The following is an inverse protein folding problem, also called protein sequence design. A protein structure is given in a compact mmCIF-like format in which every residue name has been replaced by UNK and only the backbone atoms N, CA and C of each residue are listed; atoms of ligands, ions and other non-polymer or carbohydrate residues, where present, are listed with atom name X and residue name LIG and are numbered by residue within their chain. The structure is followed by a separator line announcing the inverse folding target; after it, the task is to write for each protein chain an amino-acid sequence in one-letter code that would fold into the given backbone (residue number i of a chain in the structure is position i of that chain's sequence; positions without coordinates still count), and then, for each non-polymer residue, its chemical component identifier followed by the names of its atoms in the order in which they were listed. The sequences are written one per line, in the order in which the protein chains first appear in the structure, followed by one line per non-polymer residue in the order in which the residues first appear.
data_IF_787023549756
#
_entry.id   IF_787023549756
#
_cell.length_a   1.000
_cell.length_b   1.000
_cell.length_c   1.000
_cell.angle_alpha   90.00
_cell.angle_beta   90.00
_cell.angle_gamma   90.00
#
_symmetry.space_group_name_H-M   'P 1'
#
loop_
_entity.id
_entity.type
_entity.pdbx_description
1 polymer ?
#
# COMPACT_ATOMS: atom_id res chain seq x y z
N UNK A 1 -3.94 -16.55 15.29
CA UNK A 1 -4.65 -16.04 14.60
C UNK A 1 -4.37 -14.81 13.35
N UNK A 2 -5.07 -14.58 12.31
CA UNK A 2 -4.76 -13.64 11.71
C UNK A 2 -4.69 -12.48 11.66
N UNK A 3 -3.69 -11.14 12.06
CA UNK A 3 -3.89 -9.61 12.52
C UNK A 3 -4.31 -8.93 11.24
N UNK A 4 -5.70 -8.05 11.58
CA UNK A 4 -6.27 -7.62 10.28
C UNK A 4 -6.22 -6.04 11.17
N UNK A 5 -6.37 -5.15 10.18
CA UNK A 5 -6.48 -3.66 10.68
C UNK A 5 -7.49 -3.41 9.45
N UNK A 6 -8.62 -2.58 10.38
CA UNK A 6 -9.48 -1.87 9.39
C UNK A 6 -9.71 -0.33 8.97
N UNK A 7 -10.28 0.45 8.39
CA UNK A 7 -9.95 1.62 8.07
C UNK A 7 -11.71 1.87 8.93
N UNK A 8 -11.90 2.60 9.51
CA UNK A 8 -13.68 3.50 10.01
C UNK A 8 -14.31 4.32 8.73
N UNK A 9 -13.78 4.75 7.89
CA UNK A 9 -14.11 5.01 6.90
C UNK A 9 -14.41 4.26 5.37
N UNK A 10 -14.01 3.08 5.45
CA UNK A 10 -14.29 2.23 4.52
C UNK A 10 -15.16 0.97 4.70
N UNK A 11 -15.92 1.23 6.02
CA UNK A 11 -16.38 0.26 6.92
C UNK A 11 -17.71 -0.14 5.84
N UNK A 12 -18.26 0.16 4.93
CA UNK A 12 -19.35 -0.97 3.59
C UNK A 12 -18.84 -1.15 2.67
N UNK A 13 -17.35 -1.73 2.68
CA UNK A 13 -16.27 -2.36 1.75
C UNK A 13 -15.46 -3.55 2.37
N UNK A 14 -15.64 -4.52 1.77
CA UNK A 14 -14.28 -5.83 2.66
C UNK A 14 -13.03 -5.39 1.95
N UNK A 15 -12.28 -4.56 3.36
CA UNK A 15 -10.77 -4.43 3.10
C UNK A 15 -10.15 -4.51 4.79
N UNK A 16 -9.07 -4.99 4.25
CA UNK A 16 -7.97 -4.80 5.58
C UNK A 16 -6.72 -4.56 5.04
N UNK A 17 -6.08 -4.46 6.18
CA UNK A 17 -4.45 -4.09 6.05
C UNK A 17 -4.07 -5.45 7.01
N UNK A 18 -3.44 -6.18 6.57
CA UNK A 18 -3.30 -7.62 7.29
C UNK A 18 -1.37 -7.33 8.09
N UNK A 19 -1.46 -7.91 9.08
CA UNK A 19 -0.36 -7.66 9.73
C UNK A 19 0.81 -8.99 9.33
N UNK A 20 1.80 -9.32 10.14
CA UNK A 20 2.64 -10.39 10.39
C UNK A 20 2.18 -11.78 10.69
N UNK A 21 1.26 -11.80 11.56
CA UNK A 21 1.12 -12.82 12.38
C UNK A 21 -0.21 -13.75 11.91
N UNK A 22 -0.05 -15.44 12.56
CA UNK A 22 -1.40 -15.99 11.92
C UNK A 22 -0.75 -17.04 10.82
N UNK A 23 0.15 -17.04 10.15
CA UNK A 23 0.47 -17.50 8.85
C UNK A 23 1.23 -19.00 8.99
N UNK A 24 2.02 -18.82 8.02
CA UNK A 24 2.43 -20.53 8.03
C UNK A 24 4.32 -20.63 7.54
N UNK A 25 4.88 -19.31 7.57
CA UNK A 25 6.12 -19.06 7.02
C UNK A 25 6.88 -19.20 8.64
N UNK A 26 8.20 -18.99 8.32
CA UNK A 26 9.01 -19.26 9.25
C UNK A 26 10.25 -18.52 9.09
N UNK A 27 11.30 -18.45 9.75
CA UNK A 27 12.23 -17.50 10.49
C UNK A 27 12.11 -16.15 10.08
N UNK A 28 12.87 -15.54 9.13
CA UNK A 28 12.90 -13.99 9.10
C UNK A 28 11.33 -13.44 8.20
N UNK A 29 10.32 -14.67 7.46
CA UNK A 29 9.16 -14.51 6.81
C UNK A 29 8.18 -15.01 7.83
N UNK A 30 8.48 -15.05 9.56
CA UNK A 30 7.32 -15.59 10.64
C UNK A 30 6.25 -14.63 10.34
N UNK A 31 5.38 -14.77 10.69
CA UNK A 31 4.34 -15.81 9.87
C UNK A 31 3.73 -15.75 8.47
N UNK A 32 3.31 -14.74 8.47
CA UNK A 32 2.04 -13.86 7.67
C UNK A 32 2.61 -13.41 6.35
N UNK A 33 4.38 -14.10 5.73
CA UNK A 33 4.44 -13.40 4.31
C UNK A 33 3.59 -13.86 3.55
N UNK A 34 3.31 -12.46 1.95
CA UNK A 34 2.22 -13.00 1.00
C UNK A 34 2.92 -12.63 0.24
N UNK A 35 4.17 -12.52 0.05
CA UNK A 35 4.85 -12.09 -1.54
C UNK A 35 6.02 -13.33 -1.71
N UNK A 36 5.46 -13.59 -3.18
CA UNK A 36 6.21 -14.93 -3.84
C UNK A 36 7.76 -14.16 -4.55
N UNK A 37 7.63 -12.62 -4.14
CA UNK A 37 9.12 -12.14 -4.50
C UNK A 37 10.11 -12.16 -3.05
N UNK A 38 10.22 -13.52 -2.79
CA UNK A 38 10.74 -13.30 -1.84
C UNK A 38 11.74 -15.23 -1.80
N UNK A 39 12.68 -15.55 -0.85
CA UNK A 39 12.81 -16.59 -0.80
C UNK A 39 11.69 -17.85 0.14
N UNK A 40 11.01 -17.37 0.33
CA UNK A 40 10.08 -18.06 1.54
C UNK A 40 9.54 -19.34 -0.08
N UNK A 41 9.15 -20.06 0.87
CA UNK A 41 8.30 -21.57 0.32
C UNK A 41 7.13 -21.13 -0.15
N UNK A 42 6.43 -21.33 -1.57
CA UNK A 42 5.78 -21.17 -2.37
C UNK A 42 4.49 -21.46 -1.93
N UNK A 43 4.67 -22.53 -1.34
CA UNK A 43 3.45 -23.48 -0.34
C UNK A 43 2.83 -22.42 0.73
N UNK A 44 3.85 -21.80 1.86
CA UNK A 44 3.30 -21.13 2.57
C UNK A 44 3.09 -19.95 2.70
N UNK A 45 3.04 -18.73 1.17
CA UNK A 45 2.77 -18.02 0.78
C UNK A 45 1.07 -18.36 0.11
N UNK A 46 1.08 -19.65 -0.75
CA UNK A 46 -0.22 -20.15 -0.81
C UNK A 46 -1.20 -19.85 -0.03
N UNK A 47 -0.80 -20.52 0.97
CA UNK A 47 -1.71 -21.22 1.96
C UNK A 47 -1.69 -19.68 3.06
N UNK A 48 -0.95 -18.31 2.97
CA UNK A 48 -0.95 -17.40 3.80
C UNK A 48 -2.05 -16.55 3.05
N UNK A 49 -2.02 -16.95 1.95
CA UNK A 49 -3.20 -15.79 0.87
C UNK A 49 -4.11 -16.67 0.93
N UNK A 50 -4.45 -17.44 0.78
CA UNK A 50 -6.20 -18.20 1.67
C UNK A 50 -6.54 -18.11 3.07
N UNK A 51 -5.71 -17.73 3.67
CA UNK A 51 -5.98 -17.51 5.44
C UNK A 51 -6.78 -15.84 5.47
N UNK A 52 -6.02 -14.99 4.43
CA UNK A 52 -6.38 -13.50 4.53
C UNK A 52 -7.33 -13.46 3.26
N UNK A 53 -7.54 -14.61 2.04
CA UNK A 53 -9.05 -14.02 1.89
C UNK A 53 -9.86 -14.85 2.64
N UNK A 54 -9.79 -15.44 3.72
CA UNK A 54 -11.05 -16.75 4.43
C UNK A 54 -11.16 -15.40 5.34
N UNK A 55 -10.52 -14.80 5.82
CA UNK A 55 -10.44 -13.27 7.00
C UNK A 55 -11.00 -12.22 6.48
N UNK A 56 -11.05 -12.16 5.23
CA UNK A 56 -12.18 -11.15 4.93
C UNK A 56 -13.31 -11.30 3.94
N UNK A 57 -13.87 -12.80 4.32
CA UNK A 57 -15.00 -13.38 3.81
C UNK A 57 -14.99 -13.26 2.33
N UNK A 58 -14.02 -12.98 1.66
CA UNK A 58 -13.76 -13.28 0.00
C UNK A 58 -13.43 -14.99 -0.55
N UNK A 59 -13.26 -15.72 0.15
CA UNK A 59 -12.65 -16.90 -0.52
C UNK A 59 -13.40 -17.50 -1.35
N UNK A 60 -12.62 -17.71 -2.47
CA UNK A 60 -13.23 -18.28 -3.95
C UNK A 60 -12.98 -17.10 -5.20
N UNK A 61 -13.04 -15.76 -4.56
CA UNK A 61 -12.78 -14.42 -5.42
C UNK A 61 -11.43 -14.72 -5.75
N UNK A 62 -10.62 -14.25 -7.00
CA UNK A 62 -10.18 -13.35 -7.60
C UNK A 62 -9.24 -12.38 -6.65
N UNK A 63 -8.05 -12.24 -5.98
CA UNK A 63 -7.69 -10.92 -5.48
C UNK A 63 -6.16 -10.72 -6.98
N UNK A 64 -6.55 -9.23 -7.14
CA UNK A 64 -5.13 -9.04 -8.18
C UNK A 64 -3.95 -8.43 -7.07
N UNK A 65 -2.76 -9.11 -7.20
CA UNK A 65 -1.87 -8.15 -7.19
C UNK A 65 -0.68 -7.92 -8.24
N UNK A 66 -0.54 -6.63 -8.06
CA UNK A 66 0.24 -5.99 -9.60
C UNK A 66 1.91 -6.29 -9.27
N UNK A 67 2.36 -6.18 -10.38
CA UNK A 67 3.68 -6.40 -10.30
C UNK A 67 4.71 -4.72 -9.78
N UNK A 68 4.52 -4.67 -8.60
CA UNK A 68 4.84 -3.06 -8.13
C UNK A 68 6.69 -2.76 -8.70
N UNK A 69 6.58 -1.82 -8.99
CA UNK A 69 8.18 -1.23 -8.96
C UNK A 69 8.45 0.06 -8.69
N UNK A 70 8.00 0.83 -7.53
CA UNK A 70 7.54 1.96 -7.34
C UNK A 70 7.64 3.06 -8.09
N UNK A 71 6.90 2.68 -9.33
CA UNK A 71 6.17 3.38 -11.20
C UNK A 71 5.22 4.38 -9.70
N UNK A 72 4.90 5.43 -11.11
CA UNK A 72 3.61 5.97 -10.99
C UNK A 72 2.28 5.25 -11.83
N UNK A 73 2.89 3.96 -12.45
CA UNK A 73 2.22 3.62 -13.27
C UNK A 73 0.40 3.10 -12.49
N UNK A 74 -0.71 3.45 -13.21
CA UNK A 74 -2.02 2.89 -12.69
C UNK A 74 -2.65 1.83 -13.88
N UNK A 75 -3.65 0.81 -13.73
CA UNK A 75 -4.25 -0.22 -14.74
C UNK A 75 -5.61 0.18 -13.58
N UNK A 76 -6.27 0.03 -14.39
CA UNK A 76 -7.71 -0.29 -14.88
C UNK A 76 -7.92 -1.56 -15.14
N UNK A 77 -9.00 -2.46 -14.73
CA UNK A 77 -9.37 -3.98 -14.59
C UNK A 77 -11.04 -3.83 -14.82
N UNK A 78 -10.83 -4.45 -15.96
CA UNK A 78 -12.69 -4.57 -16.23
C UNK A 78 -12.88 -5.75 -16.87
N UNK A 79 -13.84 -6.24 -17.53
CA UNK A 79 -14.45 -7.32 -17.67
C UNK A 79 -13.42 -7.90 -18.75
N UNK A 80 -12.76 -6.97 -19.74
CA UNK A 80 -11.92 -7.86 -20.57
C UNK A 80 -10.23 -7.62 -20.61
N UNK A 81 -10.05 -7.55 -19.20
CA UNK A 81 -8.79 -7.25 -19.03
C UNK A 81 -8.25 -8.60 -19.03
N UNK A 82 -7.03 -8.67 -19.52
CA UNK A 82 -5.56 -10.20 -19.81
C UNK A 82 -4.80 -9.75 -18.30
N UNK A 83 -5.24 -10.13 -17.07
CA UNK A 83 -4.50 -10.38 -15.85
C UNK A 83 -3.41 -10.69 -15.82
N UNK A 84 -2.51 -11.54 -17.14
CA UNK A 84 -1.31 -12.49 -17.06
C UNK A 84 -0.43 -11.00 -17.82
N UNK A 85 -1.10 -10.55 -18.85
CA UNK A 85 -0.73 -9.47 -19.64
C UNK A 85 -0.19 -8.05 -18.56
N UNK A 86 -1.42 -7.73 -17.92
CA UNK A 86 -1.36 -7.02 -16.72
C UNK A 86 0.13 -6.93 -15.82
N UNK A 87 -0.08 -8.16 -15.69
CA UNK A 87 0.82 -9.02 -14.15
C UNK A 87 2.31 -8.61 -14.61
N UNK A 88 2.99 -8.88 -15.88
CA UNK A 88 4.02 -8.57 -16.43
C UNK A 88 4.87 -7.16 -16.03
N UNK A 89 3.54 -6.06 -16.32
CA UNK A 89 3.66 -4.61 -16.64
C UNK A 89 3.98 -4.37 -15.05
N UNK A 90 5.11 -3.27 -15.02
CA UNK A 90 5.27 -2.06 -13.71
C UNK A 90 4.32 -1.78 -13.29
N UNK A 91 3.82 -2.01 -12.64
CA UNK A 91 2.32 -0.59 -12.13
C UNK A 91 2.07 -1.04 -10.45
N UNK A 92 2.21 -0.07 -9.61
CA UNK A 92 1.41 0.55 -8.47
C UNK A 92 0.47 0.63 -8.21
N UNK A 93 -0.42 1.01 -8.78
CA UNK A 93 -1.68 0.95 -8.94
C UNK A 93 -2.98 0.50 -9.40
N UNK A 94 -4.23 0.10 -8.54
CA UNK A 94 -5.25 -1.08 -9.35
C UNK A 94 -6.54 -0.22 -9.30
N UNK A 95 -7.35 -0.15 -9.91
CA UNK A 95 -8.80 0.55 -9.61
C UNK A 95 -9.91 -0.84 -10.68
N UNK A 96 -10.71 -1.06 -9.90
CA UNK A 96 -11.57 -2.21 -10.47
C UNK A 96 -13.08 -1.11 -10.18
N UNK A 97 -14.18 -1.96 -10.19
CA UNK A 97 -15.37 -1.75 -9.74
C UNK A 97 -16.10 -2.93 -9.91
N UNK A 98 -15.17 -4.16 -10.55
CA UNK A 98 -15.49 -5.93 -10.76
C UNK A 98 -16.26 -6.02 -9.40
N UNK A 99 -17.27 -6.52 -9.34
CA UNK A 99 -17.71 -7.35 -8.34
C UNK A 99 -17.52 -8.85 -8.31
N UNK A 100 -16.64 -9.05 -7.49
CA UNK A 100 -16.12 -10.61 -7.17
C UNK A 100 -14.87 -11.09 -7.51
N UNK A 101 -13.75 -9.40 -7.41
CA UNK A 101 -12.73 -9.61 -7.33
C UNK A 101 -12.24 -8.45 -6.68
N UNK A 102 -11.35 -8.82 -6.14
CA UNK A 102 -10.54 -8.31 -5.08
C UNK A 102 -9.27 -7.58 -5.74
N UNK A 103 -8.61 -6.19 -5.37
CA UNK A 103 -7.45 -5.58 -5.63
C UNK A 103 -6.26 -5.71 -3.93
N UNK A 104 -5.32 -5.90 -4.16
CA UNK A 104 -4.30 -5.67 -3.35
C UNK A 104 -3.15 -5.16 -3.05
N UNK A 105 -2.12 -4.56 -2.97
CA UNK A 105 -0.76 -4.33 -2.89
C UNK A 105 -0.37 -4.87 -1.67
N UNK A 106 0.81 -5.12 -2.07
CA UNK A 106 2.12 -5.73 -0.93
C UNK A 106 2.95 -4.54 -0.52
N UNK A 107 3.48 -4.63 0.71
CA UNK A 107 4.21 -3.63 1.79
C UNK A 107 4.96 -3.82 2.54
N UNK A 108 6.62 -3.49 3.32
CA UNK A 108 7.01 -3.13 4.17
C UNK A 108 7.82 -2.19 4.15
N UNK A 109 7.03 -0.94 4.97
CA UNK A 109 7.69 0.03 5.35
C UNK A 109 7.01 1.30 3.80
N UNK A 110 6.38 0.94 2.98
CA UNK A 110 5.64 1.84 1.43
C UNK A 110 4.59 1.60 2.22
N UNK A 111 3.71 2.92 2.13
CA UNK A 111 2.36 3.28 2.67
C UNK A 111 1.33 2.39 1.63
N UNK A 112 0.58 1.29 2.37
CA UNK A 112 -0.70 0.70 1.37
C UNK A 112 -1.59 1.69 1.65
N UNK A 113 -2.01 1.97 0.52
CA UNK A 113 -3.56 2.69 0.13
C UNK A 113 -4.56 2.03 -0.07
N UNK A 114 -6.08 2.33 0.47
CA UNK A 114 -7.37 1.56 -0.08
C UNK A 114 -8.13 2.60 -0.17
N UNK A 115 -8.82 2.58 -0.83
CA UNK A 115 -9.79 3.59 -1.67
C UNK A 115 -11.30 2.59 -2.29
N UNK A 116 -12.39 3.33 -1.72
CA UNK A 116 -13.75 3.26 -2.21
C UNK A 116 -14.40 4.57 -2.18
N UNK A 117 -15.02 4.52 -3.91
CA UNK A 117 -16.52 5.31 -3.90
C UNK A 117 -17.82 4.60 -3.87
N UNK A 118 -18.60 4.92 -3.27
CA UNK A 118 -19.64 4.15 -2.93
C UNK A 118 -20.56 4.18 -3.91
N UNK A 119 -20.72 5.35 -4.66
CA UNK A 119 -22.05 5.40 -5.83
C UNK A 119 -22.01 4.79 -7.00
N UNK A 120 -20.30 4.98 -7.18
CA UNK A 120 -20.36 4.21 -8.51
C UNK A 120 -19.94 2.78 -8.35
N UNK A 121 -19.36 2.74 -7.26
CA UNK A 121 -18.61 1.14 -7.04
C UNK A 121 -17.35 0.87 -7.27
N UNK A 122 -16.26 1.79 -7.24
CA UNK A 122 -15.29 1.78 -7.83
C UNK A 122 -14.20 1.71 -6.33
N UNK A 123 -13.08 0.87 -6.50
CA UNK A 123 -11.98 0.10 -5.31
C UNK A 123 -10.69 0.40 -5.89
N UNK A 124 -10.37 0.78 -5.02
CA UNK A 124 -8.68 1.35 -5.24
C UNK A 124 -7.75 0.75 -4.72
N UNK A 125 -6.54 0.17 -4.90
CA UNK A 125 -5.44 -0.18 -4.14
C UNK A 125 -3.90 0.07 -4.56
N UNK A 126 -3.18 1.39 -3.85
CA UNK A 126 -1.76 1.41 -4.39
C UNK A 126 -0.72 1.68 -3.71
N UNK A 127 0.10 1.11 -4.30
CA UNK A 127 1.70 1.01 -3.01
C UNK A 127 2.52 2.34 -3.48
N UNK A 128 2.74 3.26 -3.08
CA UNK A 128 3.59 4.29 -2.72
C UNK A 128 4.08 4.54 -1.47
N UNK A 129 5.10 4.00 -2.13
CA UNK A 129 6.22 3.95 -2.11
C UNK A 129 6.90 5.45 -1.95
N UNK A 130 8.45 6.30 -1.52
CA UNK A 130 8.69 7.36 -1.56
C UNK A 130 8.83 7.99 -2.84
N UNK A 131 9.77 7.17 -3.98
CA UNK A 131 9.09 7.39 -5.61
C UNK A 131 8.39 7.54 -6.32
N UNK A 132 7.35 6.71 -5.95
CA UNK A 132 5.99 6.89 -6.44
C UNK A 132 5.38 7.66 -6.20
N UNK A 133 5.46 8.01 -4.80
CA UNK A 133 4.83 9.42 -4.25
C UNK A 133 5.15 10.57 -4.61
N UNK A 134 6.80 10.77 -4.52
CA UNK A 134 6.91 11.71 -5.58
C UNK A 134 6.83 12.27 -7.34
N UNK A 135 6.47 11.13 -7.81
CA UNK A 135 6.28 10.90 -9.42
C UNK A 135 4.61 10.99 -9.60
N UNK A 136 4.14 11.23 -8.77
CA UNK A 136 2.44 11.33 -8.75
C UNK A 136 1.55 10.13 -8.90
N UNK A 137 2.03 8.95 -8.19
CA UNK A 137 0.84 7.72 -8.31
C UNK A 137 -0.55 7.80 -7.76
N UNK A 138 -0.42 8.74 -6.78
CA UNK A 138 -1.89 9.27 -5.60
C UNK A 138 -2.97 10.04 -7.19
N UNK A 139 -2.29 11.17 -7.46
CA UNK A 139 -2.50 11.97 -8.50
C UNK A 139 -3.27 11.23 -9.70
N UNK A 140 -2.18 10.33 -10.68
CA UNK A 140 -2.48 9.52 -11.59
C UNK A 140 -3.61 8.37 -11.08
N UNK A 141 -3.57 8.20 -10.00
CA UNK A 141 -4.76 6.74 -9.15
C UNK A 141 -6.41 8.05 -9.27
N UNK A 142 -6.26 9.10 -9.09
CA UNK A 142 -6.89 10.12 -9.13
C UNK A 142 -7.67 10.54 -10.38
N UNK A 143 -6.77 10.79 -11.15
CA UNK A 143 -6.80 11.20 -12.77
C UNK A 143 -7.62 10.25 -13.33
N UNK A 144 -6.93 9.02 -12.85
CA UNK A 144 -7.69 7.38 -13.97
C UNK A 144 -9.39 7.20 -13.56
N UNK A 145 -9.03 7.85 -12.03
CA UNK A 145 -10.87 7.56 -11.36
C UNK A 145 -11.60 8.43 -12.26
N UNK A 146 -10.79 10.03 -12.46
CA UNK A 146 -12.30 11.00 -12.73
C UNK A 146 -12.23 10.62 -14.63
N UNK A 147 -11.42 10.21 -15.19
CA UNK A 147 -11.03 9.99 -16.23
C UNK A 147 -12.23 8.37 -16.47
N UNK A 148 -12.91 7.78 -15.54
CA UNK A 148 -13.72 6.57 -16.01
C UNK A 148 -15.28 7.60 -15.34
N UNK A 149 -15.49 8.89 -14.50
CA UNK A 149 -16.68 9.58 -14.75
C UNK A 149 -16.73 9.50 -13.16
N UNK A 150 -15.67 8.97 -11.84
CA UNK A 150 -15.68 9.46 -10.96
C UNK A 150 -16.04 10.48 -10.36
N UNK A 151 -16.79 10.85 -9.61
CA UNK A 151 -16.23 12.05 -8.19
C UNK A 151 -15.37 11.41 -7.47
N UNK A 152 -14.10 12.41 -7.45
CA UNK A 152 -13.19 11.83 -6.35
C UNK A 152 -13.21 12.84 -5.45
N UNK A 153 -14.33 13.64 -4.84
CA UNK A 153 -14.36 14.31 -4.09
C UNK A 153 -15.27 13.43 -2.92
N UNK A 154 -15.91 12.22 -3.39
CA UNK A 154 -16.65 11.20 -2.72
C UNK A 154 -15.73 10.25 -2.14
N UNK A 155 -14.61 10.11 -2.26
CA UNK A 155 -13.61 8.56 -2.37
C UNK A 155 -13.37 9.09 -0.77
N UNK A 156 -13.61 7.35 -0.41
CA UNK A 156 -13.02 7.53 0.68
C UNK A 156 -11.66 6.63 0.70
N UNK A 157 -10.77 7.22 1.57
CA UNK A 157 -9.19 6.76 1.48
C UNK A 157 -8.68 6.45 2.97
N UNK A 158 -8.28 5.46 2.59
CA UNK A 158 -7.28 4.74 4.02
C UNK A 158 -6.03 4.61 3.65
N UNK A 159 -5.00 5.29 4.77
CA UNK A 159 -3.64 4.91 4.53
C UNK A 159 -3.34 3.88 5.59
N UNK A 160 -2.70 2.57 5.18
CA UNK A 160 -2.65 1.66 6.58
C UNK A 160 -0.93 1.81 7.03
N UNK A 161 -0.62 0.56 7.80
CA UNK A 161 0.70 0.44 8.04
C UNK A 161 1.97 0.92 7.45
N UNK A 162 2.57 2.07 7.72
CA UNK A 162 3.45 2.58 6.82
C UNK A 162 5.17 2.97 7.92
N UNK A 163 6.04 3.23 7.38
CA UNK A 163 7.26 3.52 8.21
C UNK A 163 6.96 5.07 8.79
N UNK A 164 6.89 5.54 10.34
CA UNK A 164 6.50 6.61 10.18
C UNK A 164 7.84 7.90 10.24
N UNK A 165 7.77 9.13 10.25
CA UNK A 165 8.79 10.03 10.12
C UNK A 165 9.75 10.12 11.42
N UNK A 166 9.52 9.17 12.64
CA UNK A 166 10.40 9.20 13.71
C UNK A 166 11.44 8.09 13.34
N UNK A 167 11.00 7.31 12.23
CA UNK A 167 11.93 6.09 11.97
C UNK A 167 12.49 6.06 10.27
N UNK A 168 11.93 7.08 10.09
CA UNK A 168 12.40 6.98 8.11
C UNK A 168 13.35 8.03 8.16
N UNK A 169 14.32 7.91 8.70
CA UNK A 169 15.65 8.79 8.68
C UNK A 169 16.31 8.29 7.09
N UNK A 170 16.29 9.66 5.94
CA UNK A 170 16.76 9.62 4.94
C UNK A 170 18.59 10.41 4.56
N UNK A 171 18.80 10.15 3.51
CA UNK A 171 20.41 10.99 3.23
C UNK A 171 19.98 12.54 2.48
N UNK A 172 21.38 13.04 2.96
CA UNK A 172 20.91 14.72 2.15
C UNK A 172 19.88 14.72 0.58
N UNK A 173 20.69 13.23 -0.15
CA UNK A 173 21.03 13.37 -1.59
C UNK A 173 18.97 13.35 -1.61
N UNK A 174 18.87 12.50 -0.81
CA UNK A 174 17.24 12.25 -1.02
C UNK A 174 16.07 12.92 -0.86
N UNK A 175 16.58 14.35 0.34
CA UNK A 175 15.67 15.58 0.45
C UNK A 175 16.13 16.35 -0.76
N UNK A 176 17.42 16.12 -1.36
CA UNK A 176 17.80 17.09 -2.31
C UNK A 176 16.55 17.49 -3.47
N UNK A 177 16.73 15.83 -3.36
CA UNK A 177 15.75 15.10 -4.57
C UNK A 177 14.32 15.83 -4.80
N UNK A 178 13.84 15.64 -3.55
CA UNK A 178 12.34 16.32 -2.76
C UNK A 178 12.02 18.09 -3.29
N UNK A 179 13.44 18.43 -2.87
CA UNK A 179 13.63 19.95 -2.77
C UNK A 179 13.65 20.79 -3.98
N UNK A 180 14.23 20.05 -4.95
CA UNK A 180 14.66 20.49 -6.82
C UNK A 180 13.35 20.24 -7.09
N UNK A 181 12.25 18.78 -6.56
CA UNK A 181 11.04 18.97 -7.80
C UNK A 181 10.43 19.78 -7.24
N UNK A 182 10.19 20.38 -5.77
CA UNK A 182 9.03 21.36 -5.32
C UNK A 182 9.79 22.08 -3.98
N UNK A 183 10.11 23.21 -3.67
CA UNK A 183 10.47 24.03 -2.37
C UNK A 183 9.71 23.82 -1.13
N UNK A 184 7.97 23.64 -1.42
CA UNK A 184 7.59 23.62 -0.59
C UNK A 184 7.41 22.27 0.06
N UNK A 185 8.20 21.37 -0.46
CA UNK A 185 8.16 19.90 0.13
C UNK A 185 9.49 19.66 1.30
N UNK A 186 9.82 21.00 1.52
CA UNK A 186 10.26 20.59 2.68
C UNK A 186 9.74 20.85 4.12
N UNK A 187 8.74 20.72 4.13
CA UNK A 187 7.51 20.73 4.76
C UNK A 187 6.96 19.55 5.11
N UNK A 188 7.52 18.54 4.28
CA UNK A 188 7.38 16.62 5.21
C UNK A 188 8.90 16.38 5.46
N UNK A 189 9.57 17.15 5.55
CA UNK A 189 11.25 16.52 6.30
C UNK A 189 11.20 17.23 7.85
N UNK A 190 11.51 16.21 8.89
CA UNK A 190 12.09 16.87 10.17
C UNK A 190 13.70 16.73 10.21
N UNK A 191 14.68 18.13 10.37
CA UNK A 191 15.47 17.85 10.62
C UNK A 191 16.03 18.14 11.91
N UNK A 192 16.92 16.76 12.33
CA UNK A 192 17.15 16.36 13.87
C UNK A 192 18.90 15.92 13.70
N UNK A 193 19.59 16.31 14.61
CA UNK A 193 21.26 15.72 14.69
C UNK A 193 21.48 15.43 13.75
N UNK A 194 21.75 16.68 12.70
CA UNK A 194 22.06 16.88 11.28
C UNK A 194 21.30 15.36 10.22
N UNK A 195 20.54 14.58 10.88
CA UNK A 195 19.85 13.90 9.80
C UNK A 195 18.50 14.24 9.12
N UNK A 196 18.19 13.91 7.92
CA UNK A 196 16.97 14.20 7.83
C UNK A 196 15.38 13.17 7.91
N UNK A 197 14.23 13.33 8.29
CA UNK A 197 13.17 12.74 8.49
C UNK A 197 12.32 12.57 7.72
N UNK A 198 11.87 11.43 6.62
CA UNK A 198 10.64 12.21 6.11
C UNK A 198 9.77 11.33 6.44
N UNK A 199 8.21 12.46 6.29
CA UNK A 199 6.92 12.07 6.87
C UNK A 199 5.94 11.44 5.39
N UNK A 200 6.43 10.22 4.61
CA UNK A 200 6.11 10.04 4.22
C UNK A 200 4.39 9.97 3.93
N UNK A 201 3.82 9.48 5.52
CA UNK A 201 2.27 9.34 5.26
C UNK A 201 1.26 10.80 5.31
N UNK A 202 2.49 11.62 5.60
CA UNK A 202 1.64 13.15 5.56
C UNK A 202 1.63 13.81 3.99
N UNK A 203 2.75 13.50 3.67
CA UNK A 203 2.83 13.93 2.25
C UNK A 203 2.14 13.16 0.98
N UNK A 204 1.77 12.14 1.42
CA UNK A 204 0.84 11.72 0.56
C UNK A 204 -0.41 11.65 0.82
N UNK A 205 -1.28 11.92 2.34
CA UNK A 205 -1.93 12.69 2.46
C UNK A 205 -2.24 13.90 1.82
N UNK A 206 -1.24 15.24 1.64
CA UNK A 206 -1.28 16.29 0.82
C UNK A 206 -1.46 16.51 -0.56
N UNK A 207 -0.93 14.95 -0.90
CA UNK A 207 -1.52 14.40 -2.67
C UNK A 207 -3.06 14.53 -2.72
N UNK A 208 -3.81 13.74 -1.84
CA UNK A 208 -5.24 13.39 -1.94
C UNK A 208 -6.14 15.14 -1.40
N UNK A 209 -5.07 15.52 -0.89
CA UNK A 209 -5.99 17.23 -0.36
C UNK A 209 -5.80 17.88 -1.38
N UNK A 210 -4.49 18.43 -1.97
CA UNK A 210 -4.90 19.35 -3.06
C UNK A 210 -5.76 18.65 -4.06
N UNK A 211 -6.20 17.73 -4.89
CA UNK A 211 -7.19 17.00 -5.92
C UNK A 211 -8.47 17.29 -4.74
N UNK A 212 -8.75 17.61 -3.58
CA UNK A 212 -10.06 17.95 -3.42
C UNK A 212 -10.71 16.47 -2.31
N UNK A 213 -10.09 15.38 -2.14
CA UNK A 213 -10.25 14.39 -1.34
C UNK A 213 -10.07 14.71 0.25
N UNK A 214 -10.75 14.99 1.03
CA UNK A 214 -10.85 15.20 2.41
C UNK A 214 -10.93 14.23 3.24
N UNK A 215 -12.07 13.23 2.56
CA UNK A 215 -12.46 11.76 3.75
C UNK A 215 -10.75 10.50 3.71
N UNK A 216 -9.89 11.12 4.45
CA UNK A 216 -8.54 10.21 4.59
C UNK A 216 -9.04 9.82 6.08
N UNK A 217 -8.67 8.91 6.28
CA UNK A 217 -7.59 7.70 7.33
C UNK A 217 -6.76 7.38 7.53
N UNK A 218 -6.00 8.22 8.19
CA UNK A 218 -4.33 7.06 8.19
C UNK A 218 -4.86 6.33 9.70
N UNK A 219 -4.01 5.41 9.30
CA UNK A 219 -4.33 4.36 10.29
C UNK A 219 -3.08 4.69 11.63
N UNK A 220 -1.88 5.58 11.39
CA UNK A 220 -0.93 6.36 12.35
C UNK A 220 0.18 4.90 12.81
N UNK A 221 -0.12 3.54 11.91
CA UNK A 221 0.72 2.74 13.00
C UNK A 221 2.27 2.31 11.83
N UNK A 222 3.06 2.32 12.64
CA UNK A 222 4.54 2.71 12.21
C UNK A 222 4.79 0.88 12.25
N UNK A 223 5.75 0.71 10.85
CA UNK A 223 5.87 -0.82 10.36
C UNK A 223 7.22 -0.98 11.13
N UNK A 224 8.30 0.24 11.46
CA UNK A 224 9.22 -0.03 11.79
C UNK A 224 9.32 -0.22 13.63
N UNK A 225 8.48 0.41 14.27
CA UNK A 225 8.48 0.32 15.84
C UNK A 225 7.58 -0.54 16.26
N UNK A 226 6.65 -0.90 15.25
CA UNK A 226 5.41 -2.28 15.69
C UNK A 226 6.39 -3.58 15.13
N UNK A 227 7.38 -4.20 15.72
CA UNK A 227 7.99 -4.92 15.09
C UNK A 227 6.93 -6.64 15.28
N UNK A 228 6.17 -6.71 16.23
CA UNK A 228 5.59 -8.02 16.44
C UNK A 228 4.66 -8.14 15.30
N UNK A 229 4.21 -6.68 15.13
CA UNK A 229 2.85 -6.61 14.26
C UNK A 229 3.14 -6.57 12.64
N UNK A 230 4.25 -5.98 11.87
CA UNK A 230 5.01 -6.08 11.33
C UNK A 230 5.98 -6.26 10.72
N UNK A 231 5.96 -6.45 9.31
CA UNK A 231 7.31 -6.65 8.39
C UNK A 231 7.42 -5.28 8.07
N UNK A 232 9.24 -4.91 8.48
CA UNK A 232 9.87 -3.65 8.05
C UNK A 232 11.35 -4.02 6.97
N UNK A 233 11.24 -3.30 6.18
CA UNK A 233 12.21 -3.40 4.91
C UNK A 233 13.38 -2.75 5.74
N UNK A 234 12.91 -1.41 6.12
CA UNK A 234 14.27 -0.47 7.11
C UNK A 234 14.91 -1.28 8.20
N UNK A 235 13.78 -2.29 9.08
CA UNK A 235 14.42 -3.10 10.14
C UNK A 235 15.31 -3.98 9.36
N UNK A 236 14.73 -4.75 8.72
CA UNK A 236 15.95 -5.90 8.03
C UNK A 236 16.89 -5.38 7.42
N UNK A 237 17.08 -4.31 6.82
CA UNK A 237 18.30 -3.18 6.32
C UNK A 237 19.62 -3.19 7.82
N UNK A 238 18.90 -2.95 9.08
CA UNK A 238 19.50 -2.76 9.81
C UNK A 238 19.99 -3.48 10.93
N UNK A 239 19.15 -4.61 11.12
CA UNK A 239 19.64 -6.09 11.37
C UNK A 239 19.99 -6.83 10.41
N UNK A 240 20.91 -6.42 9.16
CA UNK A 240 21.37 -7.78 7.84
C UNK A 240 20.88 -8.62 7.45
N UNK A 241 19.45 -8.61 7.21
CA UNK A 241 18.80 -9.49 7.20
C UNK A 241 18.70 -9.65 5.54
N UNK A 242 19.19 -10.67 4.48
CA UNK A 242 18.75 -10.76 3.65
C UNK A 242 17.90 -10.78 2.41
N UNK A 243 16.85 -10.75 3.39
CA UNK A 243 15.32 -10.74 2.38
C UNK A 243 14.46 -10.18 3.74
N UNK A 244 13.28 -10.15 3.70
CA UNK A 244 12.23 -9.67 4.68
C UNK A 244 10.77 -10.17 3.73
N UNK A 245 9.74 -10.74 4.75
CA UNK A 245 8.49 -10.52 4.30
C UNK A 245 7.91 -9.61 3.99
N UNK A 246 6.62 -9.41 3.48
CA UNK A 246 5.89 -8.29 3.15
C UNK A 246 4.60 -8.83 3.54
N UNK A 247 3.62 -7.53 3.96
CA UNK A 247 1.90 -7.88 4.63
C UNK A 247 1.28 -7.64 3.02
N UNK A 248 0.18 -7.62 3.15
CA UNK A 248 -1.12 -7.47 2.23
C UNK A 248 -1.86 -6.61 2.87
N UNK A 249 -2.27 -5.53 1.81
CA UNK A 249 -3.70 -4.84 2.19
C UNK A 249 -4.41 -4.85 0.44
N UNK A 250 -5.57 -5.33 1.35
CA UNK A 250 -6.70 -5.95 0.29
C UNK A 250 -8.18 -4.77 0.54
N UNK A 251 -8.52 -4.71 -0.88
CA UNK A 251 -10.35 -4.24 -0.63
C UNK A 251 -10.48 -5.03 -1.74
N UNK A 252 -12.13 -5.32 -1.59
CA UNK A 252 -13.10 -5.90 -2.44
C UNK A 252 -14.43 -5.90 -2.17
N UNK A 253 -15.32 -5.57 -3.64
CA UNK A 253 -16.24 -5.92 -3.46
C UNK A 253 -17.18 -6.94 -3.56
#
# INVERSE_FOLDING_TARGET
MVDIFESKNLQNVKHGFFGRSGGMSTGIYSSLNLSEKTSDKKANIYANRALVMDKLEISGQKVFFPNQQHTNNVVFIDKKTDFDKVSQKPVDAVITNLKGVGVGILTADCSPILAYESESGFILAIHAGWKGALTGICENALTSLRDLGVDIKKISVAIGPTISSKCYEVKSDFFETFIKTDPYFEHFFIKKDGNYFFNLPLFIESRFNLFGVYDIHNLGLCTYENSELFYSNRRAYHKSEKDFGRMASIISL
#
